data_IF_981757310097
#
_entry.id   IF_981757310097
#
_cell.length_a   1.000
_cell.length_b   1.000
_cell.length_c   1.000
_cell.angle_alpha   90.00
_cell.angle_beta   90.00
_cell.angle_gamma   90.00
#
_symmetry.space_group_name_H-M   'P 1'
#
loop_
_entity.id
_entity.type
_entity.pdbx_description
1 polymer ?
#
# COMPACT_ATOMS: atom_id res chain seq x y z
N UNK A 1 8.54 -3.96 -0.45
CA UNK A 1 6.61 -3.74 -0.91
C UNK A 1 6.12 -2.22 0.15
N UNK A 2 5.24 -1.45 0.23
CA UNK A 2 5.51 -0.47 0.54
C UNK A 2 3.61 -0.10 0.08
N UNK A 3 2.76 -0.30 1.08
CA UNK A 3 1.54 -0.18 1.15
C UNK A 3 1.34 1.66 1.30
N UNK A 4 1.08 2.20 0.34
CA UNK A 4 1.03 3.57 0.84
C UNK A 4 -0.23 3.98 1.16
N UNK A 5 -1.03 4.73 2.44
CA UNK A 5 -2.27 5.06 2.57
C UNK A 5 -2.22 5.98 2.48
N UNK A 6 -1.80 7.26 1.89
CA UNK A 6 -1.58 8.59 1.42
C UNK A 6 -0.61 9.46 2.64
N UNK A 7 -0.96 10.81 2.91
CA UNK A 7 -0.40 11.64 4.12
C UNK A 7 -1.56 12.49 4.50
N UNK A 8 -1.46 12.84 5.82
CA UNK A 8 -2.21 13.74 6.61
C UNK A 8 -2.93 14.68 5.44
N UNK A 9 -3.64 15.55 5.80
CA UNK A 9 -4.07 16.51 5.16
C UNK A 9 -3.99 17.57 6.00
N UNK A 10 -3.00 18.48 5.51
CA UNK A 10 -3.25 20.21 6.28
C UNK A 10 -2.15 19.47 7.34
N UNK A 11 -2.14 20.35 8.54
CA UNK A 11 -1.44 20.24 9.85
C UNK A 11 -2.20 19.06 10.32
N UNK A 12 -2.64 18.16 10.47
CA UNK A 12 -3.32 16.60 11.01
C UNK A 12 -1.82 15.99 11.48
N UNK A 13 -2.01 16.05 12.79
CA UNK A 13 -0.74 14.97 13.63
C UNK A 13 -0.83 13.56 12.59
N UNK A 14 0.01 13.22 12.47
CA UNK A 14 0.21 11.68 11.75
C UNK A 14 0.10 10.22 12.73
N UNK A 15 -0.20 10.63 13.94
CA UNK A 15 -0.22 9.47 15.35
C UNK A 15 -2.20 9.35 14.49
N UNK A 16 -3.10 10.48 14.89
CA UNK A 16 -4.16 10.55 14.48
C UNK A 16 -4.51 10.28 13.02
N UNK A 17 -3.68 10.14 11.69
CA UNK A 17 -4.19 9.86 10.30
C UNK A 17 -4.01 8.76 10.09
N UNK A 18 -2.96 8.18 10.87
CA UNK A 18 -2.86 6.55 10.64
C UNK A 18 -3.76 5.38 11.57
N UNK A 19 -4.05 5.79 12.46
CA UNK A 19 -5.24 5.32 13.70
C UNK A 19 -6.72 5.52 13.45
N UNK A 20 -6.88 6.68 12.39
CA UNK A 20 -8.68 6.69 12.25
C UNK A 20 -8.51 5.68 11.43
N UNK A 21 -9.80 5.11 11.53
CA UNK A 21 -10.59 4.32 10.55
C UNK A 21 -10.51 4.74 8.70
N UNK A 22 -10.68 3.93 7.41
CA UNK A 22 -10.46 4.39 6.47
C UNK A 22 -11.63 5.08 6.11
N UNK A 23 -11.81 5.97 5.15
CA UNK A 23 -13.34 6.75 5.05
C UNK A 23 -14.18 5.64 3.46
N UNK A 24 -15.03 6.01 3.86
CA UNK A 24 -16.25 5.11 2.78
C UNK A 24 -15.40 5.39 1.58
N UNK A 25 -15.18 6.24 1.13
CA UNK A 25 -14.31 6.52 -0.30
C UNK A 25 -12.62 5.41 -0.53
N UNK A 26 -12.12 5.60 0.59
CA UNK A 26 -10.92 4.59 0.50
C UNK A 26 -10.71 3.63 0.64
N UNK A 27 -12.01 2.80 1.78
CA UNK A 27 -12.56 1.53 2.08
C UNK A 27 -12.84 0.84 0.69
N UNK A 28 -13.49 1.53 -0.50
CA UNK A 28 -13.62 0.37 -2.11
C UNK A 28 -12.63 0.31 -2.58
N UNK A 29 -11.71 1.27 -2.36
CA UNK A 29 -9.86 1.06 -3.04
C UNK A 29 -9.06 -0.12 -1.82
N UNK A 30 -9.63 0.00 -0.57
CA UNK A 30 -8.54 -1.43 -0.03
C UNK A 30 -8.32 -2.52 -0.30
N UNK A 31 -9.88 -3.34 -0.61
CA UNK A 31 -9.71 -4.70 -1.23
C UNK A 31 -8.22 -4.70 -2.46
N UNK A 32 -8.38 -3.93 -3.39
CA UNK A 32 -7.34 -4.01 -4.30
C UNK A 32 -6.14 -3.27 -4.04
N UNK A 33 -5.50 -2.35 -3.03
CA UNK A 33 -4.58 -2.11 -2.38
C UNK A 33 -3.50 -3.22 -1.79
N UNK A 34 -4.53 -4.13 -0.84
CA UNK A 34 -3.89 -5.08 -0.12
C UNK A 34 -4.22 -6.49 -1.15
N UNK A 35 -5.01 -6.62 -2.39
CA UNK A 35 -4.65 -7.67 -3.27
C UNK A 35 -3.21 -7.41 -3.86
N UNK A 36 -3.15 -6.40 -4.47
CA UNK A 36 -1.53 -6.38 -5.02
C UNK A 36 -0.27 -6.14 -3.86
N UNK A 37 -0.31 -5.71 -2.99
CA UNK A 37 0.16 -5.99 -1.81
C UNK A 37 0.38 -7.52 -1.65
N UNK A 38 -0.14 -8.04 -1.06
CA UNK A 38 -0.55 -10.02 -1.79
C UNK A 38 0.25 -10.11 -2.55
N UNK A 39 0.10 -9.90 -3.81
CA UNK A 39 0.75 -10.20 -4.94
C UNK A 39 2.18 -9.97 -5.24
N UNK A 40 2.38 -8.89 -4.49
CA UNK A 40 4.31 -8.25 -4.45
C UNK A 40 4.72 -8.97 -3.28
N UNK A 41 4.31 -10.00 -2.41
CA UNK A 41 4.68 -10.49 -1.50
C UNK A 41 4.96 -11.78 -1.92
N UNK A 42 4.05 -12.43 -2.39
CA UNK A 42 3.85 -13.92 -3.21
C UNK A 42 4.88 -13.51 -4.32
N UNK A 43 5.09 -12.77 -5.14
CA UNK A 43 6.23 -12.82 -6.16
C UNK A 43 8.01 -12.55 -5.50
N UNK A 44 7.63 -11.64 -4.97
CA UNK A 44 8.94 -11.55 -3.59
C UNK A 44 9.34 -13.16 -3.62
N UNK A 45 8.57 -13.69 -2.52
CA UNK A 45 8.29 -15.02 -2.39
C UNK A 45 9.00 -16.44 -3.28
N UNK A 46 8.20 -16.37 -4.57
CA UNK A 46 8.35 -17.00 -5.67
C UNK A 46 9.84 -16.75 -6.90
N UNK A 47 9.80 -15.30 -6.99
CA UNK A 47 10.66 -15.02 -7.74
C UNK A 47 11.60 -14.30 -7.74
N UNK A 48 12.26 -13.90 -6.23
CA UNK A 48 13.06 -12.79 -5.55
C UNK A 48 13.20 -11.68 -5.86
N UNK A 49 13.84 -10.82 -5.49
CA UNK A 49 13.76 -9.45 -5.02
C UNK A 49 13.70 -8.83 -6.06
N UNK A 50 14.97 -8.84 -7.13
CA UNK A 50 14.87 -8.25 -8.53
C UNK A 50 13.52 -8.23 -9.27
N UNK A 51 13.30 -9.13 -9.12
CA UNK A 51 12.41 -9.62 -9.96
C UNK A 51 10.30 -8.69 -9.58
N UNK A 52 10.61 -9.02 -8.61
CA UNK A 52 9.41 -8.51 -7.99
C UNK A 52 9.66 -6.76 -7.79
N UNK A 53 10.45 -6.49 -7.75
CA UNK A 53 11.20 -4.85 -7.57
C UNK A 53 10.76 -3.90 -9.14
N UNK A 54 11.30 -5.01 -9.91
CA UNK A 54 11.09 -4.31 -11.26
C UNK A 54 9.76 -4.52 -11.40
N UNK A 55 9.10 -5.27 -11.33
CA UNK A 55 7.43 -5.65 -11.48
C UNK A 55 6.70 -4.32 -11.00
N UNK A 56 6.97 -3.93 -10.09
CA UNK A 56 6.22 -2.78 -8.48
C UNK A 56 6.56 -1.78 -8.62
N UNK A 57 7.95 -1.54 -8.79
CA UNK A 57 8.35 -0.06 -9.10
C UNK A 57 9.45 -0.23 -9.93
N UNK A 58 9.08 -0.26 -11.25
CA UNK A 58 9.83 0.39 -12.43
C UNK A 58 8.85 1.61 -12.69
N UNK A 59 9.90 2.99 -12.62
CA UNK A 59 8.88 4.03 -13.38
C UNK A 59 8.86 3.96 -14.90
#
# INVERSE_FOLDING_TARGET
>A
MRAGIGRPPGRMNTADFVLKPFSTAEAKNLPFLISNAADAVRMLVEKGLVAAQQHYHSA
#
